data_IF_207596959240
#
_entry.id   IF_207596959240
#
_cell.length_a   1.000
_cell.length_b   1.000
_cell.length_c   1.000
_cell.angle_alpha   90.00
_cell.angle_beta   90.00
_cell.angle_gamma   90.00
#
_symmetry.space_group_name_H-M   'P 1'
#
loop_
_entity.id
_entity.type
_entity.pdbx_description
1 polymer ?
#
# COMPACT_ATOMS: atom_id res chain seq x y z
N UNK A 1 41.39 -48.18 24.22
CA UNK A 1 40.87 -48.82 23.64
C UNK A 1 39.90 -49.12 23.41
N UNK A 2 39.44 -48.70 21.86
CA UNK A 2 38.24 -48.47 21.12
C UNK A 2 39.22 -48.06 19.28
N UNK A 3 38.83 -49.00 18.76
CA UNK A 3 39.29 -49.25 17.75
C UNK A 3 38.29 -48.73 16.50
N UNK A 4 38.15 -47.54 15.59
CA UNK A 4 37.61 -47.56 14.65
C UNK A 4 37.83 -48.34 13.50
N UNK A 5 37.33 -49.01 12.78
CA UNK A 5 37.59 -49.81 11.36
C UNK A 5 37.71 -48.87 9.84
N UNK A 6 38.64 -49.27 9.29
CA UNK A 6 38.64 -48.54 7.96
C UNK A 6 38.00 -49.45 6.64
N UNK A 7 36.94 -48.76 6.43
CA UNK A 7 36.12 -49.93 4.80
C UNK A 7 36.99 -49.15 3.93
N UNK A 8 37.35 -51.43 3.34
CA UNK A 8 38.04 -50.84 1.81
C UNK A 8 37.25 -50.64 1.08
N UNK A 9 38.03 -49.66 -0.31
CA UNK A 9 36.94 -49.27 -1.36
C UNK A 9 37.21 -50.51 -2.66
N UNK A 10 38.33 -51.50 -2.60
CA UNK A 10 38.46 -52.42 -3.43
C UNK A 10 37.37 -53.77 -3.08
N UNK A 11 36.72 -53.79 -2.23
CA UNK A 11 35.90 -54.62 -2.40
C UNK A 11 34.11 -54.42 -2.89
N UNK A 12 33.94 -53.41 -3.15
CA UNK A 12 32.53 -52.71 -3.24
C UNK A 12 32.65 -52.59 -5.18
N UNK A 13 33.78 -52.68 -5.86
CA UNK A 13 34.40 -52.59 -7.10
C UNK A 13 33.89 -53.47 -7.78
N UNK A 14 34.70 -55.02 -6.87
CA UNK A 14 34.55 -56.49 -7.62
C UNK A 14 33.18 -56.34 -7.78
N UNK A 15 31.92 -56.48 -7.05
CA UNK A 15 30.57 -56.48 -6.54
C UNK A 15 29.72 -56.19 -7.53
N UNK A 16 30.06 -54.70 -8.16
CA UNK A 16 29.66 -53.88 -9.29
C UNK A 16 29.97 -55.08 -11.16
N UNK A 17 31.03 -55.50 -10.70
CA UNK A 17 31.78 -56.01 -12.56
C UNK A 17 30.97 -57.25 -12.08
N UNK A 18 30.76 -57.73 -11.43
CA UNK A 18 29.66 -58.91 -11.37
C UNK A 18 28.58 -59.33 -11.75
N UNK A 19 27.18 -58.06 -11.99
CA UNK A 19 26.13 -57.93 -11.58
C UNK A 19 26.32 -57.37 -13.63
N UNK A 20 27.30 -57.08 -14.62
CA UNK A 20 27.23 -56.49 -16.00
C UNK A 20 27.48 -57.99 -16.75
N UNK A 21 27.39 -59.16 -16.24
CA UNK A 21 28.03 -59.95 -17.49
C UNK A 21 27.04 -61.50 -17.73
N UNK A 22 25.63 -61.24 -17.00
CA UNK A 22 24.96 -62.09 -17.29
C UNK A 22 23.48 -61.50 -17.45
N UNK A 23 23.54 -61.40 -19.30
CA UNK A 23 22.30 -62.32 -19.65
C UNK A 23 22.42 -61.87 -21.66
N UNK A 24 22.47 -62.91 -21.89
CA UNK A 24 22.78 -63.26 -23.53
C UNK A 24 22.22 -63.88 -24.27
N UNK A 25 21.14 -63.93 -25.51
CA UNK A 25 21.33 -64.58 -26.42
C UNK A 25 20.40 -65.82 -26.22
N UNK A 26 19.19 -66.10 -27.13
CA UNK A 26 19.11 -67.34 -28.26
C UNK A 26 17.37 -67.29 -28.08
N UNK A 27 17.36 -67.45 -29.59
CA UNK A 27 15.77 -68.05 -30.47
C UNK A 27 15.50 -67.22 -31.97
N UNK A 28 15.48 -68.18 -32.39
CA UNK A 28 15.62 -68.56 -33.97
C UNK A 28 13.92 -68.39 -34.98
N UNK A 29 14.22 -68.01 -36.33
CA UNK A 29 13.90 -68.02 -37.56
C UNK A 29 12.04 -68.57 -37.64
N UNK A 30 11.57 -67.69 -38.88
CA UNK A 30 10.63 -68.30 -39.75
C UNK A 30 9.46 -67.27 -40.44
N UNK A 31 9.59 -66.65 -41.63
CA UNK A 31 8.22 -66.99 -42.26
C UNK A 31 6.78 -65.70 -42.62
N UNK A 32 6.61 -65.39 -43.18
CA UNK A 32 5.51 -64.58 -43.69
C UNK A 32 4.02 -64.42 -43.73
N UNK A 33 3.76 -63.20 -44.44
CA UNK A 33 2.30 -62.65 -45.34
C UNK A 33 1.57 -61.55 -44.02
N UNK A 34 1.13 -60.52 -44.94
CA UNK A 34 -0.31 -59.95 -44.65
C UNK A 34 -0.89 -59.57 -43.67
N UNK A 35 -1.61 -58.64 -43.65
CA UNK A 35 -3.07 -58.20 -43.12
C UNK A 35 -3.26 -56.89 -42.31
N UNK A 36 -4.36 -56.19 -43.03
CA UNK A 36 -4.65 -55.21 -42.30
C UNK A 36 -5.71 -55.91 -41.13
N UNK A 37 -6.01 -55.11 -40.06
CA UNK A 37 -6.85 -54.47 -39.25
C UNK A 37 -7.02 -53.92 -37.96
N UNK A 38 -7.85 -53.07 -38.32
CA UNK A 38 -8.38 -51.83 -37.01
C UNK A 38 -8.93 -52.56 -35.87
N UNK A 39 -8.42 -51.59 -34.77
CA UNK A 39 -9.15 -51.19 -33.06
C UNK A 39 -9.81 -52.53 -32.57
N UNK A 40 -9.43 -52.80 -31.19
CA UNK A 40 -9.87 -52.65 -29.93
C UNK A 40 -8.90 -53.16 -29.08
N UNK A 41 -8.03 -52.34 -27.69
CA UNK A 41 -7.69 -53.08 -26.40
C UNK A 41 -7.93 -51.17 -25.38
N UNK A 42 -8.62 -50.62 -24.85
CA UNK A 42 -8.81 -49.81 -23.91
C UNK A 42 -8.52 -50.84 -22.70
N UNK A 43 -7.97 -50.72 -21.66
CA UNK A 43 -7.54 -51.19 -20.31
C UNK A 43 -6.34 -52.15 -20.47
N UNK A 44 -5.09 -51.48 -20.36
CA UNK A 44 -4.15 -52.00 -19.71
C UNK A 44 -3.36 -50.99 -18.90
N UNK A 45 -3.18 -50.66 -17.66
CA UNK A 45 -2.68 -49.89 -16.88
C UNK A 45 -1.03 -50.57 -16.92
N UNK A 46 -0.30 -49.59 -17.30
CA UNK A 46 1.39 -49.90 -17.26
C UNK A 46 1.80 -49.13 -16.53
N UNK A 47 2.19 -49.19 -15.22
CA UNK A 47 2.99 -48.26 -14.30
C UNK A 47 4.52 -47.15 -15.67
N UNK A 48 3.53 -46.04 -16.16
CA UNK A 48 4.37 -45.43 -17.53
C UNK A 48 5.82 -44.59 -16.37
N UNK A 49 7.18 -45.63 -16.41
CA UNK A 49 7.83 -44.75 -15.67
C UNK A 49 8.09 -43.87 -16.93
N UNK A 50 7.48 -42.27 -16.01
CA UNK A 50 8.00 -41.09 -17.36
C UNK A 50 9.56 -41.09 -18.01
N UNK A 51 9.91 -41.01 -19.07
CA UNK A 51 11.36 -40.81 -19.14
C UNK A 51 11.78 -39.21 -18.96
N UNK A 52 12.63 -38.99 -18.78
CA UNK A 52 13.53 -37.48 -17.85
C UNK A 52 13.00 -36.92 -19.12
N UNK A 53 12.71 -37.13 -20.37
CA UNK A 53 12.08 -35.43 -20.92
C UNK A 53 11.07 -35.24 -20.65
N UNK A 54 9.75 -35.87 -20.35
CA UNK A 54 8.56 -36.02 -19.85
C UNK A 54 8.22 -35.14 -18.44
N UNK A 55 9.23 -35.99 -17.91
CA UNK A 55 9.35 -35.18 -16.28
C UNK A 55 10.11 -33.61 -16.12
N UNK A 56 11.33 -33.36 -17.19
CA UNK A 56 11.95 -32.11 -17.26
C UNK A 56 11.06 -31.13 -18.31
N UNK A 57 10.05 -31.51 -18.79
CA UNK A 57 8.84 -30.91 -19.59
C UNK A 57 7.90 -30.39 -18.42
N UNK A 58 7.74 -31.33 -17.79
CA UNK A 58 6.82 -30.99 -16.51
C UNK A 58 6.82 -30.05 -14.99
N UNK A 59 8.55 -30.44 -14.95
CA UNK A 59 9.49 -29.71 -13.86
C UNK A 59 10.40 -27.99 -14.61
N UNK A 60 9.92 -27.91 -15.35
CA UNK A 60 10.20 -27.00 -16.40
C UNK A 60 11.62 -26.40 -15.91
N UNK A 61 12.65 -27.54 -16.54
CA UNK A 61 14.06 -27.47 -16.02
C UNK A 61 14.40 -27.74 -18.00
N UNK A 62 14.30 -26.69 -18.58
CA UNK A 62 15.29 -26.29 -19.86
C UNK A 62 15.95 -25.07 -20.20
N UNK A 63 17.29 -25.17 -20.31
CA UNK A 63 17.29 -24.16 -20.40
C UNK A 63 16.96 -22.96 -21.46
N UNK A 64 18.10 -21.67 -20.85
CA UNK A 64 17.73 -20.11 -21.88
C UNK A 64 17.82 -20.62 -23.31
N UNK A 65 16.83 -19.71 -23.95
CA UNK A 65 16.73 -19.40 -24.93
C UNK A 65 15.55 -18.48 -25.15
N UNK A 66 15.11 -17.17 -25.64
CA UNK A 66 14.61 -16.28 -25.73
C UNK A 66 13.31 -16.87 -27.00
N UNK A 67 12.31 -17.13 -26.69
CA UNK A 67 10.79 -16.75 -27.56
C UNK A 67 9.89 -16.09 -26.63
N UNK A 68 9.18 -14.70 -27.09
CA UNK A 68 8.39 -14.33 -27.07
C UNK A 68 6.99 -15.02 -27.72
N UNK A 69 6.51 -15.56 -26.56
CA UNK A 69 5.00 -16.03 -26.73
C UNK A 69 4.48 -17.47 -26.96
N UNK A 70 4.85 -18.23 -25.93
CA UNK A 70 3.79 -19.03 -25.45
C UNK A 70 3.74 -19.73 -24.22
N UNK A 71 3.49 -19.02 -23.24
CA UNK A 71 3.46 -19.02 -22.00
C UNK A 71 2.24 -20.25 -21.46
N UNK A 72 2.00 -21.63 -21.16
CA UNK A 72 1.23 -22.61 -21.40
C UNK A 72 -0.28 -21.73 -20.83
N UNK A 73 -1.30 -22.12 -21.29
CA UNK A 73 -2.47 -21.22 -20.99
C UNK A 73 -2.58 -21.63 -19.70
N UNK A 74 -2.38 -22.63 -18.96
CA UNK A 74 -2.81 -23.42 -17.42
C UNK A 74 -1.87 -22.73 -16.91
N UNK A 75 -0.41 -22.39 -16.91
CA UNK A 75 0.17 -21.46 -15.90
C UNK A 75 -0.30 -19.72 -16.09
N UNK A 76 -0.63 -19.22 -17.29
CA UNK A 76 -1.11 -18.24 -17.74
C UNK A 76 -2.79 -18.35 -16.37
N UNK A 77 -3.59 -19.15 -16.58
CA UNK A 77 -4.44 -19.33 -15.81
C UNK A 77 -4.33 -19.50 -14.16
N UNK A 78 -3.58 -19.95 -13.64
CA UNK A 78 -2.93 -19.99 -12.62
C UNK A 78 -2.40 -18.70 -12.19
N UNK A 79 -1.89 -17.87 -13.22
CA UNK A 79 -0.85 -16.76 -12.72
C UNK A 79 -2.26 -15.58 -12.84
N UNK A 80 -3.06 -15.89 -13.60
CA UNK A 80 -4.33 -15.14 -14.06
C UNK A 80 -5.23 -15.23 -12.27
N UNK A 81 -5.07 -15.63 -11.54
CA UNK A 81 -4.99 -15.84 -10.16
C UNK A 81 -4.33 -14.57 -9.42
N UNK A 82 -3.62 -14.25 -10.13
CA UNK A 82 -2.91 -12.96 -9.69
C UNK A 82 -3.93 -11.87 -9.55
N UNK A 83 -4.30 -12.06 -8.32
CA UNK A 83 -6.02 -10.96 -7.64
C UNK A 83 -5.94 -9.62 -8.11
N UNK A 84 -6.16 -9.10 -8.89
CA UNK A 84 -5.48 -7.64 -9.59
C UNK A 84 -7.33 -6.83 -8.26
N UNK A 85 -6.57 -7.26 -7.32
CA UNK A 85 -6.85 -5.77 -6.22
C UNK A 85 -6.89 -4.47 -7.11
N UNK A 86 -7.93 -3.67 -7.08
CA UNK A 86 -7.91 -2.48 -7.46
C UNK A 86 -7.03 -1.43 -6.86
N UNK A 87 -6.20 -0.62 -7.83
CA UNK A 87 -5.41 -0.09 -7.13
C UNK A 87 -6.02 1.01 -6.60
N UNK A 88 -5.16 1.12 -5.55
CA UNK A 88 -5.00 2.08 -4.64
C UNK A 88 -4.56 3.17 -4.43
N UNK A 89 -5.08 4.31 -5.00
CA UNK A 89 -4.06 5.35 -5.65
C UNK A 89 -3.56 6.32 -4.78
N UNK A 90 -4.16 6.59 -3.49
CA UNK A 90 -3.76 6.66 -2.17
C UNK A 90 -2.50 6.30 -1.65
N UNK A 91 -2.43 5.03 -1.13
CA UNK A 91 -1.14 4.59 -0.79
C UNK A 91 0.08 4.74 -2.12
N UNK A 92 0.14 4.93 -2.83
CA UNK A 92 1.22 5.35 -3.72
C UNK A 92 1.43 7.14 -3.65
N UNK A 93 0.79 8.01 -2.87
CA UNK A 93 1.12 9.23 -2.40
C UNK A 93 1.34 8.88 -0.60
N UNK A 94 0.57 8.39 0.01
CA UNK A 94 1.19 7.95 1.22
C UNK A 94 2.61 7.55 1.36
N UNK A 95 3.01 6.35 0.43
CA UNK A 95 4.31 5.39 0.62
C UNK A 95 5.34 6.31 -0.02
N UNK A 96 5.16 7.58 -0.77
CA UNK A 96 6.26 8.56 -1.53
C UNK A 96 5.75 9.60 -0.18
N UNK A 97 5.23 9.56 0.40
CA UNK A 97 5.35 10.53 1.41
C UNK A 97 5.72 9.85 2.66
N UNK A 98 6.12 9.07 3.06
CA UNK A 98 6.47 7.52 3.74
C UNK A 98 8.13 7.75 3.52
N UNK A 99 8.56 7.22 2.79
CA UNK A 99 9.87 7.72 2.19
C UNK A 99 10.58 8.49 1.99
N UNK A 100 9.91 9.87 1.97
CA UNK A 100 10.72 11.03 2.49
C UNK A 100 11.14 11.03 3.56
N UNK A 101 9.82 11.14 4.32
CA UNK A 101 9.95 10.83 5.87
C UNK A 101 11.44 10.24 6.71
N UNK A 102 11.00 8.66 6.30
CA UNK A 102 11.95 7.87 6.63
C UNK A 102 13.27 7.93 6.22
N UNK A 103 13.63 9.17 5.05
CA UNK A 103 14.73 8.72 4.77
C UNK A 103 15.48 10.24 5.97
N UNK A 104 14.68 11.18 5.95
CA UNK A 104 15.32 12.30 7.38
C UNK A 104 15.51 11.43 8.79
N UNK A 105 14.31 11.00 9.03
CA UNK A 105 14.25 9.97 10.44
C UNK A 105 15.06 9.51 10.42
N UNK A 106 15.95 8.42 9.41
CA UNK A 106 17.23 7.40 9.09
C UNK A 106 18.36 7.83 8.93
N UNK A 107 18.28 9.47 8.15
CA UNK A 107 19.38 9.83 7.88
C UNK A 107 19.91 10.78 9.91
N UNK A 108 18.81 10.62 10.35
CA UNK A 108 19.12 10.99 11.87
C UNK A 108 19.58 10.47 12.92
N UNK A 109 18.91 9.19 12.82
CA UNK A 109 19.18 7.71 13.46
C UNK A 109 20.84 7.74 13.50
N UNK A 110 21.10 7.53 12.23
CA UNK A 110 22.32 6.92 11.71
C UNK A 110 23.38 7.93 11.69
N UNK A 111 22.91 9.13 11.81
CA UNK A 111 23.84 10.13 11.42
C UNK A 111 24.85 9.98 10.13
N UNK A 112 24.79 9.16 9.31
CA UNK A 112 24.89 9.00 8.04
C UNK A 112 24.07 9.78 6.52
N UNK A 113 24.81 10.13 5.66
CA UNK A 113 24.03 9.97 4.46
C UNK A 113 22.69 8.47 3.91
N UNK A 114 21.57 8.94 4.14
CA UNK A 114 20.25 7.75 4.17
C UNK A 114 19.59 8.18 3.41
N UNK A 115 19.38 7.31 2.42
CA UNK A 115 18.32 7.75 0.88
C UNK A 115 17.83 6.62 0.87
N UNK A 116 16.41 6.61 1.00
CA UNK A 116 15.31 5.42 0.68
C UNK A 116 14.40 5.73 -0.87
N UNK A 117 14.28 4.90 -1.81
CA UNK A 117 13.09 5.02 -2.64
C UNK A 117 12.40 3.56 -2.61
N UNK A 118 11.02 3.77 -3.23
CA UNK A 118 10.10 2.71 -3.47
C UNK A 118 10.62 1.99 -4.53
N UNK A 119 10.82 0.74 -4.71
CA UNK A 119 11.37 -0.29 -6.34
C UNK A 119 9.72 -0.22 -6.47
N UNK A 120 8.94 -0.95 -5.91
CA UNK A 120 7.58 -1.54 -6.58
C UNK A 120 6.82 -1.39 -5.71
N UNK A 121 5.18 -1.31 -5.59
CA UNK A 121 3.98 -2.09 -5.32
C UNK A 121 3.35 -2.79 -5.97
N UNK A 122 3.07 -3.86 -4.86
CA UNK A 122 2.20 -5.29 -6.12
C UNK A 122 1.76 -5.74 -4.92
N UNK A 123 0.80 -6.55 -5.79
CA UNK A 123 -0.61 -7.24 -4.65
C UNK A 123 0.37 -8.81 -5.03
N UNK A 124 0.07 -9.55 -3.81
CA UNK A 124 0.83 -10.92 -3.42
C UNK A 124 -0.07 -11.98 -2.77
N UNK A 125 0.26 -13.05 -2.89
CA UNK A 125 -0.51 -14.09 -1.62
C UNK A 125 0.69 -13.93 -0.34
N UNK A 126 0.17 -13.59 0.62
CA UNK A 126 0.84 -13.78 2.00
C UNK A 126 2.21 -15.19 2.19
N UNK A 127 1.06 -16.20 2.10
CA UNK A 127 1.99 -17.44 1.87
C UNK A 127 3.08 -17.47 0.91
N UNK A 128 2.83 -16.75 -0.13
CA UNK A 128 4.08 -17.26 -1.28
C UNK A 128 5.28 -15.88 -1.04
N UNK A 129 5.07 -14.70 -0.17
CA UNK A 129 5.99 -13.80 0.73
C UNK A 129 6.68 -14.24 1.56
N UNK A 130 5.76 -15.44 2.57
CA UNK A 130 6.73 -15.84 3.47
C UNK A 130 7.61 -16.97 3.29
N UNK A 131 7.41 -17.38 1.84
CA UNK A 131 8.10 -18.72 1.41
C UNK A 131 9.41 -18.03 0.40
N UNK A 132 9.20 -16.77 0.49
CA UNK A 132 10.52 -15.94 -0.81
C UNK A 132 11.32 -15.65 0.30
N UNK A 133 11.21 -15.16 1.41
CA UNK A 133 12.39 -14.52 2.95
C UNK A 133 13.58 -15.38 2.71
N UNK A 134 15.04 -14.84 2.52
CA UNK A 134 15.90 -15.95 2.68
C UNK A 134 16.34 -15.54 3.78
N UNK A 135 16.46 -16.57 4.39
CA UNK A 135 16.94 -16.82 5.63
C UNK A 135 18.61 -16.57 5.70
N UNK A 136 19.52 -15.94 7.05
CA UNK A 136 18.72 -15.39 7.95
C UNK A 136 17.77 -13.80 7.66
N UNK A 137 16.86 -13.69 8.31
CA UNK A 137 16.61 -12.13 8.16
C UNK A 137 15.51 -11.86 8.98
N UNK A 138 15.32 -10.36 9.81
CA UNK A 138 14.52 -9.82 10.94
C UNK A 138 13.16 -9.77 10.16
N UNK A 139 12.03 -10.47 10.68
CA UNK A 139 11.01 -10.01 10.80
C UNK A 139 10.32 -9.05 11.44
N UNK A 140 9.46 -7.74 11.67
CA UNK A 140 9.10 -7.12 12.62
C UNK A 140 7.45 -7.28 12.15
N UNK A 141 6.89 -7.70 13.10
CA UNK A 141 5.25 -7.59 13.23
C UNK A 141 4.86 -6.86 13.67
N UNK A 142 3.83 -5.58 13.48
CA UNK A 142 3.69 -4.44 13.96
C UNK A 142 1.71 -4.81 13.72
N UNK A 143 1.20 -4.13 15.00
CA UNK A 143 0.02 -4.07 15.40
C UNK A 143 -0.87 -2.19 15.27
N UNK A 144 -1.66 -2.49 14.32
CA UNK A 144 -2.26 -1.37 13.45
C UNK A 144 -3.64 -0.89 14.77
N UNK A 145 -3.35 -0.34 15.85
CA UNK A 145 -4.50 -0.31 16.90
C UNK A 145 -5.88 -0.01 16.49
N UNK A 146 -5.71 0.94 15.72
CA UNK A 146 -7.47 1.27 15.23
C UNK A 146 -8.12 0.54 13.97
N UNK A 147 -7.58 -0.54 13.24
CA UNK A 147 -7.75 -1.27 12.66
C UNK A 147 -7.79 -2.86 12.86
N UNK A 148 -7.45 -3.08 14.54
CA UNK A 148 -7.09 -4.09 15.23
C UNK A 148 -6.75 -5.29 14.28
N UNK A 149 -5.37 -5.04 13.45
CA UNK A 149 -4.88 -5.87 12.71
C UNK A 149 -3.48 -5.91 13.05
N UNK A 150 -2.59 -6.41 12.18
CA UNK A 150 -1.28 -6.62 11.95
C UNK A 150 -0.62 -6.73 10.49
N UNK A 151 0.57 -6.11 10.45
CA UNK A 151 1.60 -6.04 9.22
C UNK A 151 2.70 -6.58 9.50
N UNK A 152 3.51 -6.74 8.53
CA UNK A 152 4.57 -6.78 8.88
C UNK A 152 5.29 -5.76 8.37
N UNK A 153 7.35 -5.95 8.74
CA UNK A 153 8.20 -5.79 7.89
C UNK A 153 9.27 -6.10 8.27
N UNK A 154 9.83 -6.58 6.76
CA UNK A 154 11.15 -7.21 6.97
C UNK A 154 12.51 -6.37 6.39
N UNK A 155 13.32 -6.64 6.67
CA UNK A 155 14.63 -5.99 6.89
C UNK A 155 15.34 -7.17 6.35
N UNK A 156 16.68 -7.19 5.50
CA UNK A 156 17.65 -7.41 4.97
C UNK A 156 18.77 -7.54 5.49
N UNK A 157 20.03 -8.77 5.81
CA UNK A 157 20.83 -8.87 6.52
C UNK A 157 21.73 -7.48 6.24
N UNK A 158 22.07 -7.00 5.04
CA UNK A 158 23.00 -6.02 4.30
C UNK A 158 22.76 -4.80 5.19
N UNK A 159 21.37 -4.30 5.24
CA UNK A 159 20.82 -3.14 5.91
C UNK A 159 20.72 -3.70 7.37
N UNK A 160 20.31 -4.40 7.88
CA UNK A 160 20.79 -4.68 9.55
C UNK A 160 22.06 -4.56 10.04
N UNK A 161 23.24 -5.01 8.87
CA UNK A 161 24.87 -4.96 9.44
C UNK A 161 25.53 -3.54 8.46
N UNK A 162 24.76 -2.45 7.82
CA UNK A 162 25.05 -1.51 7.65
C UNK A 162 24.74 -0.63 8.55
N UNK A 163 23.47 -0.76 9.06
CA UNK A 163 23.01 -0.05 10.05
C UNK A 163 23.75 0.03 11.56
N UNK A 164 23.82 -1.23 12.31
CA UNK A 164 24.92 -1.46 13.36
C UNK A 164 26.38 -1.17 13.23
N UNK A 165 26.37 -1.34 11.79
CA UNK A 165 27.89 -0.43 11.46
C UNK A 165 28.03 1.09 11.80
N UNK A 166 26.95 1.61 11.36
CA UNK A 166 26.71 3.34 11.70
C UNK A 166 26.96 3.10 12.75
N UNK A 167 25.64 2.65 13.40
CA UNK A 167 25.77 2.56 14.69
C UNK A 167 26.78 2.49 15.95
N UNK A 168 27.21 1.70 15.96
CA UNK A 168 28.85 1.53 16.55
C UNK A 168 29.97 2.34 16.29
N UNK A 169 30.35 3.50 15.22
CA UNK A 169 31.16 4.14 14.43
C UNK A 169 31.84 3.10 14.03
N UNK A 170 31.70 2.36 13.08
CA UNK A 170 32.25 1.78 11.76
C UNK A 170 33.20 2.53 10.72
N UNK A 171 34.21 2.26 10.24
CA UNK A 171 34.85 2.68 9.19
C UNK A 171 34.18 3.25 7.80
N UNK A 172 34.31 3.97 7.78
CA UNK A 172 34.00 4.40 6.25
C UNK A 172 34.80 3.64 5.01
N UNK A 173 34.07 3.72 4.38
CA UNK A 173 34.57 2.48 3.22
C UNK A 173 35.62 0.83 3.25
N UNK A 174 34.86 0.05 4.90
CA UNK A 174 35.39 -0.94 4.70
C UNK A 174 34.56 -1.85 3.90
N UNK A 175 34.57 -2.36 2.94
CA UNK A 175 33.87 -3.01 2.46
C UNK A 175 32.92 -4.45 3.26
N UNK A 176 31.32 -4.38 3.37
CA UNK A 176 30.67 -4.98 4.01
C UNK A 176 31.06 -6.51 4.20
N UNK A 177 31.46 -6.90 5.85
CA UNK A 177 31.95 -7.78 6.15
C UNK A 177 30.91 -9.07 6.01
N UNK A 178 30.94 -9.69 4.68
CA UNK A 178 29.43 -10.52 4.19
C UNK A 178 29.65 -11.75 5.31
N UNK A 179 29.07 -11.71 6.65
CA UNK A 179 29.11 -12.59 7.51
C UNK A 179 27.48 -12.97 7.04
N UNK A 180 27.40 -13.89 6.08
CA UNK A 180 26.29 -14.25 6.27
C UNK A 180 25.74 -15.42 6.75
N UNK A 181 24.74 -16.18 7.01
CA UNK A 181 24.45 -17.38 7.80
C UNK A 181 24.60 -17.18 9.37
N UNK A 182 24.93 -15.83 9.98
CA UNK A 182 25.07 -15.89 11.42
C UNK A 182 23.77 -15.75 12.14
N UNK A 183 23.73 -16.42 13.32
CA UNK A 183 22.73 -15.47 14.30
C UNK A 183 22.74 -14.32 14.36
N UNK A 184 21.08 -13.32 14.63
CA UNK A 184 21.79 -12.06 14.88
C UNK A 184 21.78 -12.27 16.61
N UNK A 185 22.76 -11.02 17.24
CA UNK A 185 23.01 -10.95 18.92
C UNK A 185 22.03 -9.99 19.65
N UNK A 186 22.30 -10.09 20.60
CA UNK A 186 20.88 -9.29 21.15
C UNK A 186 21.03 -7.43 20.63
N UNK A 187 22.50 -7.49 20.60
CA UNK A 187 23.00 -5.85 20.39
C UNK A 187 21.93 -5.50 19.03
N UNK A 188 22.18 -6.49 18.39
CA UNK A 188 21.80 -5.93 16.82
C UNK A 188 20.32 -6.01 16.84
N UNK A 189 19.67 -7.17 17.29
CA UNK A 189 18.12 -7.23 17.83
C UNK A 189 17.96 -5.36 18.37
N UNK A 190 18.56 -5.29 19.67
CA UNK A 190 18.08 -3.65 20.08
C UNK A 190 17.81 -2.85 19.22
N UNK A 191 19.27 -2.56 18.60
CA UNK A 191 19.31 -1.50 17.41
C UNK A 191 18.65 -1.59 16.04
N UNK A 192 17.98 -2.66 15.85
CA UNK A 192 17.00 -2.83 14.62
C UNK A 192 15.82 -2.76 15.62
N UNK A 193 15.67 -2.69 16.52
CA UNK A 193 14.00 -2.67 17.39
C UNK A 193 13.88 -0.63 17.61
N UNK A 194 15.02 -0.60 17.90
CA UNK A 194 14.79 1.59 17.76
C UNK A 194 14.50 1.93 16.50
N UNK A 195 15.35 1.28 15.50
CA UNK A 195 15.15 1.78 14.13
C UNK A 195 13.71 1.35 13.65
N UNK A 196 13.29 0.12 13.99
CA UNK A 196 11.47 0.14 13.70
C UNK A 196 10.80 1.05 14.43
N UNK A 197 11.11 1.40 15.56
CA UNK A 197 10.31 2.52 16.09
C UNK A 197 10.29 3.63 15.50
N UNK A 198 11.54 4.18 14.63
CA UNK A 198 11.46 5.32 14.09
C UNK A 198 10.64 5.11 13.26
N UNK A 199 10.73 4.21 12.18
CA UNK A 199 10.19 3.89 11.07
C UNK A 199 8.50 3.74 10.72
N UNK A 200 7.81 3.45 12.00
CA UNK A 200 6.59 3.06 12.66
C UNK A 200 6.39 4.61 12.88
N UNK A 201 6.97 4.93 13.54
CA UNK A 201 6.46 6.57 13.74
C UNK A 201 6.13 7.57 12.64
N UNK A 202 7.26 7.03 11.17
CA UNK A 202 7.59 7.70 10.16
C UNK A 202 5.87 7.62 9.59
N UNK A 203 5.51 6.00 9.53
CA UNK A 203 4.67 5.19 9.05
C UNK A 203 3.23 5.71 9.52
N UNK A 204 3.09 6.16 11.04
CA UNK A 204 1.74 6.69 11.29
C UNK A 204 1.66 8.56 10.86
N UNK A 205 2.79 8.96 10.97
CA UNK A 205 2.71 10.65 10.40
C UNK A 205 2.17 10.50 8.96
N UNK A 206 2.65 9.54 8.37
CA UNK A 206 2.16 9.00 6.81
C UNK A 206 0.70 9.17 6.44
N UNK A 207 0.03 8.12 7.33
CA UNK A 207 -0.97 8.39 7.17
C UNK A 207 -2.27 8.99 8.13
N UNK A 208 -1.38 9.92 8.93
CA UNK A 208 -2.05 10.85 9.80
C UNK A 208 -3.38 11.76 8.76
N UNK A 209 -2.95 12.42 7.46
CA UNK A 209 -3.68 13.10 6.53
C UNK A 209 -5.35 12.45 6.31
N UNK A 210 -5.04 11.16 6.54
CA UNK A 210 -6.38 10.23 5.78
C UNK A 210 -6.95 9.94 7.26
N UNK A 211 -6.03 8.97 8.37
CA UNK A 211 -6.97 8.68 9.62
C UNK A 211 -5.39 8.91 10.19
N UNK A 212 -6.32 9.48 11.35
CA UNK A 212 -5.65 9.07 12.42
C UNK A 212 -5.16 7.79 13.36
N UNK A 213 -4.28 6.78 12.71
CA UNK A 213 -3.60 5.63 13.32
C UNK A 213 -2.30 5.34 13.96
N UNK A 214 -2.27 4.45 14.87
CA UNK A 214 -0.92 4.32 15.38
C UNK A 214 -0.65 2.52 15.48
N UNK A 215 0.77 2.73 14.42
CA UNK A 215 1.75 1.72 14.26
C UNK A 215 2.25 1.00 15.74
N UNK A 216 2.51 0.23 16.17
CA UNK A 216 3.17 -0.19 17.38
C UNK A 216 4.06 -1.88 16.55
N UNK A 217 5.50 -1.70 17.11
CA UNK A 217 6.17 -2.73 17.48
C UNK A 217 5.04 -3.94 18.24
N UNK A 218 4.83 -5.73 17.84
CA UNK A 218 4.37 -6.42 18.66
C UNK A 218 5.52 -7.29 18.86
N UNK A 219 6.35 -7.60 18.16
CA UNK A 219 7.71 -8.59 17.87
C UNK A 219 8.52 -8.54 16.84
N UNK A 220 9.65 -9.23 16.79
CA UNK A 220 11.04 -9.45 16.39
C UNK A 220 11.02 -10.97 16.20
N UNK A 221 10.85 -11.35 14.99
CA UNK A 221 11.12 -12.89 14.54
C UNK A 221 12.36 -13.09 13.80
N UNK A 222 13.10 -14.27 13.63
CA UNK A 222 13.67 -14.54 12.48
C UNK A 222 13.48 -15.48 11.81
N UNK A 223 12.36 -15.92 11.98
CA UNK A 223 11.72 -16.81 11.24
C UNK A 223 10.29 -16.78 10.65
N UNK A 224 10.17 -16.74 9.44
CA UNK A 224 8.94 -16.56 8.97
C UNK A 224 8.06 -17.38 9.30
N UNK A 225 8.41 -18.36 9.51
CA UNK A 225 7.03 -19.17 10.23
C UNK A 225 6.40 -18.75 11.25
N UNK A 226 7.17 -17.73 12.52
CA UNK A 226 6.87 -17.33 13.67
C UNK A 226 5.86 -16.22 13.58
N UNK A 227 6.17 -15.25 12.32
CA UNK A 227 5.49 -14.05 11.79
C UNK A 227 4.02 -14.33 10.68
N UNK A 228 3.74 -15.30 11.55
CA UNK A 228 2.35 -15.53 10.38
C UNK A 228 1.30 -14.68 10.83
N UNK A 229 0.86 -13.07 10.28
CA UNK A 229 -0.36 -12.85 10.88
C UNK A 229 -1.47 -12.59 10.30
N UNK A 230 -1.29 -13.51 8.59
CA UNK A 230 -2.85 -13.53 7.93
C UNK A 230 -2.77 -14.97 7.68
N UNK A 231 -4.06 -15.60 6.66
CA UNK A 231 -3.79 -17.14 6.24
C UNK A 231 -3.00 -17.04 5.16
N UNK A 232 -2.17 -18.19 4.65
CA UNK A 232 -1.18 -18.10 3.79
C UNK A 232 -1.80 -17.97 2.25
N UNK A 233 -3.54 -18.17 2.06
CA UNK A 233 -4.34 -17.83 1.32
C UNK A 233 -4.58 -16.47 0.92
N UNK A 234 -4.54 -15.31 2.08
CA UNK A 234 -4.96 -13.93 2.39
C UNK A 234 -3.80 -13.46 1.20
N UNK A 235 -4.46 -12.19 0.41
CA UNK A 235 -3.63 -11.52 -0.31
C UNK A 235 -3.06 -10.00 0.78
N UNK A 236 -1.91 -9.88 0.07
CA UNK A 236 -1.36 -8.86 1.08
C UNK A 236 -0.50 -7.73 -0.20
N UNK A 237 -0.62 -6.64 -0.13
CA UNK A 237 0.08 -5.75 -0.67
C UNK A 237 1.86 -5.49 -0.21
N UNK A 238 2.80 -5.77 -1.02
CA UNK A 238 4.00 -5.56 -0.84
C UNK A 238 4.69 -4.72 -1.47
N UNK A 239 5.01 -3.82 -0.18
CA UNK A 239 5.74 -2.68 -0.66
C UNK A 239 7.46 -3.40 -0.62
N UNK A 240 8.02 -2.78 -1.76
CA UNK A 240 9.80 -3.21 -1.70
C UNK A 240 10.25 -1.35 -1.58
N UNK A 241 11.07 -1.50 -0.63
CA UNK A 241 11.80 -0.49 -0.70
C UNK A 241 12.91 -0.53 -0.53
N UNK A 242 13.78 -0.05 -1.65
CA UNK A 242 15.70 0.35 -1.41
C UNK A 242 16.29 1.57 -0.15
N UNK A 243 17.70 1.35 0.32
CA UNK A 243 17.90 1.80 1.18
C UNK A 243 19.20 1.85 0.55
N UNK A 244 19.55 3.40 0.87
CA UNK A 244 21.12 3.62 0.17
C UNK A 244 21.47 4.05 1.34
N UNK A 245 22.87 3.76 1.30
CA UNK A 245 24.09 4.87 2.31
C UNK A 245 25.01 4.64 2.26
N UNK A 246 25.47 5.25 0.90
CA UNK A 246 26.96 5.68 -0.12
C UNK A 246 27.39 4.24 -0.26
N UNK A 247 28.59 3.69 0.10
CA UNK A 247 29.33 2.49 -0.16
C UNK A 247 28.22 1.30 -0.02
N UNK A 248 26.99 1.69 1.28
CA UNK A 248 26.40 0.45 1.61
C UNK A 248 24.90 0.79 1.82
N UNK A 249 24.24 -0.13 1.73
CA UNK A 249 23.01 -0.02 1.80
C UNK A 249 21.98 -1.78 1.90
N UNK A 250 20.62 -1.78 1.32
CA UNK A 250 20.01 -2.95 1.56
C UNK A 250 18.46 -2.89 1.18
N UNK A 251 17.66 -3.97 1.58
CA UNK A 251 16.36 -3.85 0.79
C UNK A 251 15.13 -4.22 2.29
N UNK A 252 14.05 -3.14 1.87
CA UNK A 252 13.23 -3.74 3.11
C UNK A 252 11.99 -3.71 2.80
N UNK A 253 11.16 -4.22 3.09
CA UNK A 253 9.70 -5.04 2.72
C UNK A 253 8.63 -4.52 3.84
N UNK A 254 7.88 -3.68 3.01
CA UNK A 254 6.13 -4.03 3.96
C UNK A 254 5.31 -4.48 3.58
N UNK A 255 4.47 -4.70 4.52
CA UNK A 255 3.17 -6.01 3.99
C UNK A 255 2.26 -5.65 4.61
N UNK A 256 1.09 -5.48 3.84
CA UNK A 256 0.16 -5.22 4.84
C UNK A 256 -1.40 -6.18 3.84
N UNK A 257 -1.77 -7.24 4.85
CA UNK A 257 -2.28 -7.83 3.92
C UNK A 257 -3.87 -7.12 3.88
N UNK A 258 -4.85 -7.32 2.96
CA UNK A 258 -6.16 -6.33 2.19
C UNK A 258 -6.58 -6.54 3.85
N UNK A 259 -7.13 -7.79 4.54
CA UNK A 259 -7.84 -7.23 5.95
C UNK A 259 -7.32 -6.75 6.41
N UNK A 260 -6.38 -5.61 6.67
CA UNK A 260 -5.74 -5.19 7.59
C UNK A 260 -6.12 -3.34 7.01
N UNK A 261 -6.23 -3.59 5.94
CA UNK A 261 -6.46 -2.21 4.84
C UNK A 261 -8.16 -1.90 4.89
N UNK A 262 -8.74 -3.08 4.82
CA UNK A 262 -10.04 -2.86 5.03
C UNK A 262 -10.99 -1.95 5.72
N UNK A 263 -11.03 -1.42 6.69
CA UNK A 263 -11.62 -0.68 7.79
C UNK A 263 -11.24 1.11 6.74
N UNK A 264 -9.96 1.32 6.33
CA UNK A 264 -9.94 2.61 5.46
C UNK A 264 -10.12 2.42 3.81
N UNK A 265 -10.67 1.05 3.41
CA UNK A 265 -10.72 1.20 2.43
C UNK A 265 -11.25 2.06 1.07
N UNK A 266 -12.06 2.98 1.94
CA UNK A 266 -13.38 3.54 0.97
C UNK A 266 -12.47 4.95 1.19
N UNK A 267 -11.85 5.38 2.07
CA UNK A 267 -10.84 6.44 2.22
C UNK A 267 -9.19 6.44 1.07
N UNK A 268 -8.87 5.40 0.86
CA UNK A 268 -7.98 5.06 0.01
C UNK A 268 -8.02 5.13 -1.34
N UNK A 269 -9.96 4.69 -1.56
CA UNK A 269 -10.18 4.69 -2.90
C UNK A 269 -10.47 6.28 -3.64
N UNK A 270 -11.27 6.90 -2.30
CA UNK A 270 -11.56 8.78 -3.37
C UNK A 270 -10.14 9.03 -3.87
N UNK A 271 -10.17 8.93 -5.32
CA UNK A 271 -9.13 10.15 -6.14
C UNK A 271 -9.24 11.48 -5.49
N UNK A 272 -8.59 11.99 -4.68
CA UNK A 272 -8.06 13.57 -4.40
C UNK A 272 -7.92 13.55 -5.69
N UNK A 273 -8.69 14.61 -6.30
CA UNK A 273 -8.33 16.36 -6.98
C UNK A 273 -7.37 17.22 -6.80
N UNK A 274 -6.21 16.66 -6.52
CA UNK A 274 -5.33 17.90 -6.50
C UNK A 274 -4.80 19.48 -5.40
N UNK A 275 -6.15 18.83 -4.06
CA UNK A 275 -5.35 19.14 -3.02
C UNK A 275 -3.92 18.70 -2.08
N UNK A 276 -3.15 19.28 -1.69
CA UNK A 276 -1.60 19.11 -1.19
C UNK A 276 -2.09 18.20 -0.49
N UNK A 277 -2.00 16.94 0.00
CA UNK A 277 -1.58 16.61 1.50
C UNK A 277 -0.77 17.51 2.53
N UNK A 278 -1.56 17.95 3.57
CA UNK A 278 -1.47 19.03 4.29
C UNK A 278 -1.91 20.07 4.87
N UNK A 279 -2.59 20.43 6.07
CA UNK A 279 -3.22 21.41 6.39
C UNK A 279 -2.41 22.90 6.03
N UNK A 280 -2.50 23.96 4.58
CA UNK A 280 -2.09 24.78 4.01
C UNK A 280 -2.85 26.00 4.61
N UNK A 281 -2.26 26.16 6.18
CA UNK A 281 -2.62 27.00 6.95
C UNK A 281 -2.50 28.20 6.54
N UNK A 282 -1.86 28.51 5.60
CA UNK A 282 -1.27 30.01 4.64
C UNK A 282 -2.19 29.71 3.58
N UNK A 283 -3.32 29.08 3.01
CA UNK A 283 -4.33 28.67 2.03
C UNK A 283 -5.45 29.01 2.80
N UNK A 284 -5.82 28.73 3.78
CA UNK A 284 -6.73 28.77 4.38
C UNK A 284 -6.79 30.50 5.02
N UNK A 285 -6.03 30.92 5.25
CA UNK A 285 -5.25 32.34 5.64
C UNK A 285 -6.22 33.31 4.89
N UNK A 286 -5.75 32.76 3.46
CA UNK A 286 -5.70 33.85 2.44
C UNK A 286 -7.04 33.53 1.72
N UNK A 287 -7.85 32.56 1.73
CA UNK A 287 -9.09 32.37 1.53
C UNK A 287 -9.95 33.17 2.79
N UNK A 288 -9.55 33.10 3.84
CA UNK A 288 -10.41 33.58 4.91
C UNK A 288 -10.73 35.02 4.51
N UNK A 289 -8.95 35.99 4.34
CA UNK A 289 -8.92 36.87 4.03
C UNK A 289 -9.51 37.45 2.80
N UNK A 290 -9.52 36.87 1.69
CA UNK A 290 -10.10 36.93 0.56
C UNK A 290 -11.82 36.80 0.74
N UNK A 291 -12.77 35.82 1.28
CA UNK A 291 -14.00 35.70 1.73
C UNK A 291 -13.81 37.14 2.36
N UNK A 292 -13.25 37.75 3.59
CA UNK A 292 -13.54 38.71 4.31
C UNK A 292 -13.47 40.12 3.17
N UNK A 293 -12.90 40.66 2.30
CA UNK A 293 -12.40 41.12 1.35
C UNK A 293 -13.45 41.47 0.18
N UNK A 294 -14.35 39.54 -0.04
CA UNK A 294 -15.45 39.81 -0.87
C UNK A 294 -16.61 40.74 -0.53
N UNK A 295 -16.80 41.71 -1.69
CA UNK A 295 -18.17 42.68 -1.28
C UNK A 295 -19.07 42.00 -2.19
N UNK A 296 -20.03 42.10 -1.20
CA UNK A 296 -21.19 41.20 -1.06
C UNK A 296 -22.81 42.35 -1.48
N UNK A 297 -23.71 42.72 -2.56
CA UNK A 297 -24.22 43.30 -2.23
C UNK A 297 -25.45 42.76 -1.58
N UNK A 298 -25.79 44.22 -0.25
CA UNK A 298 -26.51 44.09 0.36
C UNK A 298 -28.05 44.96 -0.16
N UNK A 299 -29.34 44.11 -0.05
CA UNK A 299 -30.89 45.10 -0.01
C UNK A 299 -31.35 44.77 0.77
N UNK A 300 -31.98 45.94 1.33
CA UNK A 300 -32.83 46.64 2.11
C UNK A 300 -34.28 46.92 1.96
N UNK A 301 -35.24 45.98 2.23
CA UNK A 301 -36.57 45.71 1.33
C UNK A 301 -37.59 46.29 2.27
N UNK A 302 -38.20 47.71 2.18
CA UNK A 302 -39.09 48.38 2.56
C UNK A 302 -40.33 47.68 3.01
N UNK A 303 -40.63 47.16 1.78
CA UNK A 303 -41.87 45.99 1.97
C UNK A 303 -41.81 45.32 0.74
N UNK A 304 -42.99 44.20 0.92
CA UNK A 304 -43.26 43.75 -0.46
C UNK A 304 -44.71 43.05 -0.33
N UNK A 305 -45.26 43.97 -1.61
CA UNK A 305 -46.01 43.74 -2.00
C UNK A 305 -46.62 42.27 -3.03
N UNK A 306 -47.40 41.42 -2.73
CA UNK A 306 -48.01 40.27 -3.74
C UNK A 306 -48.83 41.22 -4.69
N UNK A 307 -48.79 40.90 -5.89
CA UNK A 307 -49.52 40.62 -6.76
C UNK A 307 -49.65 39.95 -7.73
N UNK A 308 -51.08 39.41 -8.19
CA UNK A 308 -50.95 38.58 -9.64
C UNK A 308 -50.18 39.68 -10.76
N UNK A 309 -50.08 38.54 -11.72
CA UNK A 309 -49.84 38.75 -13.22
C UNK A 309 -50.25 39.62 -13.92
N UNK A 310 -51.64 39.59 -13.90
CA UNK A 310 -52.46 40.39 -15.07
C UNK A 310 -52.69 41.62 -14.12
N UNK A 311 -52.01 41.88 -12.71
CA UNK A 311 -52.42 43.33 -12.38
C UNK A 311 -50.76 43.66 -12.73
N UNK A 312 -49.66 43.27 -12.73
CA UNK A 312 -48.28 43.40 -13.13
C UNK A 312 -48.41 44.41 -14.30
N UNK A 313 -48.97 43.03 -15.51
CA UNK A 313 -49.20 43.38 -16.80
C UNK A 313 -50.10 44.59 -17.11
N UNK A 314 -50.80 45.23 -16.08
CA UNK A 314 -51.95 46.16 -16.33
C UNK A 314 -50.91 47.47 -16.09
N UNK A 315 -49.89 47.41 -15.10
CA UNK A 315 -49.32 48.80 -14.73
C UNK A 315 -49.02 49.44 -15.41
N UNK A 316 -49.47 51.02 -15.42
CA UNK A 316 -49.50 52.45 -16.22
C UNK A 316 -48.37 53.03 -15.55
N UNK A 317 -48.18 53.94 -16.45
CA UNK A 317 -47.28 55.22 -16.19
C UNK A 317 -47.61 56.07 -15.11
N UNK A 318 -47.17 56.58 -14.01
CA UNK A 318 -48.02 57.44 -13.25
C UNK A 318 -48.95 56.70 -12.35
N UNK A 319 -49.27 55.80 -12.36
CA UNK A 319 -49.90 54.88 -11.27
C UNK A 319 -48.99 54.77 -9.64
N UNK A 320 -49.64 55.12 -8.70
CA UNK A 320 -49.46 54.57 -7.41
C UNK A 320 -49.45 53.69 -6.92
N UNK A 321 -48.23 53.27 -6.25
CA UNK A 321 -48.71 52.03 -5.42
C UNK A 321 -48.16 52.29 -4.23
N UNK A 322 -49.32 51.48 -3.35
CA UNK A 322 -49.04 52.07 -1.35
C UNK A 322 -48.61 50.51 -0.85
N UNK A 323 -47.58 51.53 -0.86
CA UNK A 323 -46.60 50.30 0.79
C UNK A 323 -46.84 50.15 1.53
N UNK A 324 -47.02 49.43 2.95
CA UNK A 324 -47.72 49.16 3.80
C UNK A 324 -46.48 49.19 4.84
N UNK A 325 -45.12 49.84 4.14
CA UNK A 325 -44.20 50.59 5.43
C UNK A 325 -44.76 51.63 5.50
N UNK A 326 -44.61 52.50 7.22
CA UNK A 326 -44.39 53.61 7.58
C UNK A 326 -42.74 54.08 7.82
N UNK A 327 -42.68 55.16 7.64
CA UNK A 327 -41.70 55.81 8.69
C UNK A 327 -40.45 55.58 9.32
N UNK A 328 -40.97 54.60 10.33
CA UNK A 328 -40.44 53.84 11.72
C UNK A 328 -40.80 52.40 11.27
N UNK A 329 -41.18 51.61 10.68
CA UNK A 329 -41.52 50.57 10.39
C UNK A 329 -39.84 49.71 9.93
N UNK A 330 -39.88 48.57 10.66
CA UNK A 330 -38.86 47.58 10.94
C UNK A 330 -38.40 47.26 9.33
N UNK A 331 -37.33 47.35 9.00
CA UNK A 331 -36.75 47.09 7.41
C UNK A 331 -35.81 45.78 7.69
N UNK A 332 -36.09 44.65 6.93
CA UNK A 332 -35.27 43.32 6.54
C UNK A 332 -34.14 43.93 5.65
N UNK A 333 -32.98 43.21 5.84
CA UNK A 333 -32.05 43.18 5.32
C UNK A 333 -31.56 42.15 4.64
N UNK A 334 -31.25 41.91 3.47
CA UNK A 334 -31.18 40.42 2.70
C UNK A 334 -29.99 40.66 1.56
N UNK A 335 -29.12 39.29 2.30
CA UNK A 335 -27.82 39.27 1.13
C UNK A 335 -28.33 37.75 -0.13
N UNK A 336 -28.17 38.06 -1.22
CA UNK A 336 -29.16 38.13 -2.49
C UNK A 336 -30.14 36.73 -2.00
N UNK A 337 -31.39 37.43 -1.46
CA UNK A 337 -32.82 36.62 -0.72
C UNK A 337 -32.71 36.57 0.51
N UNK A 338 -31.35 36.11 0.96
CA UNK A 338 -31.34 35.61 2.45
C UNK A 338 -31.53 36.73 3.19
N UNK A 339 -32.36 36.69 4.34
CA UNK A 339 -32.53 37.18 5.53
C UNK A 339 -31.51 37.33 6.17
N UNK A 340 -31.21 38.31 6.50
CA UNK A 340 -29.53 38.45 7.42
C UNK A 340 -29.74 39.71 8.53
N UNK A 341 -30.24 40.24 8.38
CA UNK A 341 -30.73 41.31 9.95
C UNK A 341 -31.96 42.29 9.68
N UNK A 342 -32.16 42.66 10.13
CA UNK A 342 -33.33 43.66 11.28
C UNK A 342 -32.80 45.16 11.53
N UNK A 343 -33.50 46.33 10.99
CA UNK A 343 -33.34 47.27 10.83
C UNK A 343 -34.36 48.70 10.67
N UNK A 344 -34.43 49.68 11.43
CA UNK A 344 -34.76 50.99 10.56
C UNK A 344 -34.21 51.85 9.88
N UNK A 345 -35.08 52.11 8.99
CA UNK A 345 -34.71 52.99 7.94
C UNK A 345 -34.34 54.53 8.85
N UNK A 346 -33.34 55.38 8.72
CA UNK A 346 -33.26 56.79 8.86
C UNK A 346 -32.20 57.22 8.11
N UNK A 347 -31.60 58.66 8.38
CA UNK A 347 -30.80 59.46 8.08
C UNK A 347 -29.49 60.01 8.77
N UNK A 348 -28.26 59.54 7.74
CA UNK A 348 -26.82 59.65 8.68
C UNK A 348 -26.67 61.14 7.34
N UNK A 349 -26.60 62.48 8.24
CA UNK A 349 -26.34 63.47 7.72
C UNK A 349 -27.21 63.78 6.14
N UNK A 350 -26.74 63.83 4.94
CA UNK A 350 -27.41 63.88 3.25
C UNK A 350 -27.38 61.89 3.25
N UNK A 351 -26.86 61.32 3.54
CA UNK A 351 -27.26 59.89 2.79
C UNK A 351 -28.31 59.18 3.58
N UNK A 352 -29.51 57.95 2.84
CA UNK A 352 -30.19 57.11 3.74
C UNK A 352 -28.85 56.22 4.66
N UNK A 353 -29.55 56.03 5.77
CA UNK A 353 -28.80 55.31 6.50
C UNK A 353 -29.84 53.97 7.44
N UNK A 354 -29.24 52.75 7.61
CA UNK A 354 -30.20 52.02 8.50
C UNK A 354 -29.13 51.78 9.67
N UNK A 355 -30.20 51.81 10.67
CA UNK A 355 -29.67 51.35 12.60
C UNK A 355 -30.27 50.10 12.46
N UNK A 356 -29.03 49.23 12.28
CA UNK A 356 -29.14 47.67 12.77
C UNK A 356 -29.86 47.30 14.16
N UNK A 357 -30.87 46.65 14.11
CA UNK A 357 -31.52 46.26 15.37
C UNK A 357 -31.22 45.06 15.91
N UNK A 358 -31.17 44.08 14.89
CA UNK A 358 -30.99 42.68 15.34
C UNK A 358 -30.24 41.88 14.20
N UNK A 359 -29.59 41.19 14.45
CA UNK A 359 -28.66 40.45 13.82
C UNK A 359 -28.96 39.13 13.85
N UNK A 360 -29.62 37.94 12.20
CA UNK A 360 -30.19 36.64 12.39
C UNK A 360 -28.76 35.74 12.50
N UNK A 361 -28.98 34.49 13.71
CA UNK A 361 -27.70 34.00 13.98
C UNK A 361 -28.82 33.02 13.56
N UNK A 362 -27.92 32.52 12.66
CA UNK A 362 -28.28 30.59 11.55
C UNK A 362 -27.68 29.32 13.08
N UNK A 363 -26.82 29.83 14.00
CA UNK A 363 -25.74 28.93 14.78
C UNK A 363 -27.03 28.49 16.02
N UNK A 364 -27.96 28.02 15.60
CA UNK A 364 -28.88 28.03 17.30
C UNK A 364 -29.77 26.52 16.76
N UNK A 365 -29.83 26.09 15.18
CA UNK A 365 -30.52 24.92 14.99
C UNK A 365 -30.65 24.16 14.36
N UNK A 366 -29.20 23.04 14.47
CA UNK A 366 -28.89 22.21 14.30
C UNK A 366 -28.35 21.22 15.28
N UNK A 367 -29.43 20.44 15.91
CA UNK A 367 -29.29 18.96 17.01
C UNK A 367 -29.07 18.07 16.22
#
# INVERSE_FOLDING_TARGET
>A
MSDEEEIDDDAVAAEWAAMAEDDGAEGDDDLVEDGDDDMAAAMGGTDRVLDQTEIDSLLGFDGEEDDEGAKSGIQALISSGLVAYERLPMLDIIFDRYVRMMSTSLRNFTSDNFEVSIDNMTSIRFGDYLNSIPLPAMLAVFHVEEWDNYGLITIDSNLIYSIVDALLGGRRGTAPMRIEGRPYTTIEHTLVEEMLAVMLKDLCDAFEPLSAVTFKLDRLETNPRFATIAQPTNAALLIKMRADMEDRGGRMELVLPYATIEPVRELLLQRFMGEKFGRDSIWESHLVRELYNTDVPLEVILDEYSMTLGEVLGLEVGQTIMLNAQADSEVEVRCSGVPMMTGRVGKLGRHVAIKIEKVYNKHKEAV
#
